data_IF_524818872519
#
_entry.id   IF_524818872519
#
_cell.length_a   1.000
_cell.length_b   1.000
_cell.length_c   1.000
_cell.angle_alpha   90.00
_cell.angle_beta   90.00
_cell.angle_gamma   90.00
#
_symmetry.space_group_name_H-M   'P 1'
#
loop_
_entity.id
_entity.type
_entity.pdbx_description
1 polymer ?
#
# COMPACT_ATOMS: atom_id res chain seq x y z
N UNK A 1 25.12 19.08 -26.99
CA UNK A 1 24.11 18.75 -26.40
C UNK A 1 23.66 17.38 -25.43
N UNK A 2 23.78 17.51 -23.75
CA UNK A 2 24.16 16.41 -23.27
C UNK A 2 22.87 16.16 -22.85
N UNK A 3 22.23 14.98 -23.39
CA UNK A 3 21.05 14.26 -23.20
C UNK A 3 21.33 13.20 -21.70
N UNK A 4 21.13 14.17 -20.33
CA UNK A 4 21.12 13.40 -18.99
C UNK A 4 20.11 12.45 -19.41
N UNK A 5 20.61 11.53 -19.78
CA UNK A 5 19.79 10.45 -19.33
C UNK A 5 19.50 10.43 -17.17
N UNK A 6 18.45 11.33 -17.15
CA UNK A 6 18.04 10.55 -15.61
C UNK A 6 17.47 9.50 -15.69
N UNK A 7 18.47 8.63 -15.57
CA UNK A 7 17.90 7.34 -14.52
C UNK A 7 16.54 7.22 -14.01
N UNK A 8 15.64 6.59 -14.50
CA UNK A 8 14.21 6.44 -14.09
C UNK A 8 14.86 6.17 -12.45
N UNK A 9 14.48 6.49 -11.71
CA UNK A 9 14.21 5.95 -10.05
C UNK A 9 13.10 5.31 -9.70
N UNK A 10 12.17 4.63 -10.72
CA UNK A 10 11.30 4.43 -10.52
C UNK A 10 11.78 2.23 -10.26
N UNK A 11 12.53 2.15 -10.91
CA UNK A 11 12.90 0.69 -11.14
C UNK A 11 13.77 0.00 -10.10
N UNK A 12 14.37 1.61 -9.32
CA UNK A 12 14.66 1.10 -7.82
C UNK A 12 13.92 0.76 -6.65
N UNK A 13 12.33 1.16 -6.61
CA UNK A 13 12.09 1.16 -5.41
C UNK A 13 10.55 0.30 -5.59
N UNK A 14 10.51 -0.16 -7.24
CA UNK A 14 8.69 -0.89 -7.56
C UNK A 14 9.62 -2.11 -7.91
N UNK A 15 9.44 -3.35 -7.74
CA UNK A 15 9.47 -4.45 -9.23
C UNK A 15 8.62 -4.52 -10.29
N UNK A 16 8.97 -4.97 -11.64
CA UNK A 16 8.88 -4.77 -12.72
C UNK A 16 8.14 -6.20 -12.73
N UNK A 17 7.21 -6.57 -12.09
CA UNK A 17 6.51 -7.92 -12.79
C UNK A 17 6.31 -7.67 -13.67
N UNK A 18 5.64 -8.67 -14.56
CA UNK A 18 5.63 -8.92 -16.43
C UNK A 18 3.71 -9.51 -15.61
N UNK A 19 3.40 -9.99 -14.65
CA UNK A 19 1.75 -9.91 -14.33
C UNK A 19 1.37 -9.45 -12.57
N UNK A 20 0.37 -9.29 -12.11
CA UNK A 20 0.17 -8.46 -11.33
C UNK A 20 0.71 -9.86 -10.06
N UNK A 21 0.78 -9.89 -9.32
CA UNK A 21 1.34 -10.34 -8.14
C UNK A 21 0.67 -9.93 -6.61
N UNK A 22 -0.14 -11.28 -6.13
CA UNK A 22 -0.42 -11.05 -4.44
C UNK A 22 0.35 -10.14 -4.01
N UNK A 23 0.05 -9.60 -3.04
CA UNK A 23 1.26 -9.16 -1.97
C UNK A 23 1.76 -7.49 -2.19
N UNK A 24 1.75 -7.21 -3.32
CA UNK A 24 1.87 -5.81 -3.79
C UNK A 24 1.22 -4.70 -3.75
N UNK A 25 1.88 -3.69 -3.34
CA UNK A 25 1.15 -2.56 -3.70
C UNK A 25 1.94 -1.21 -3.52
N UNK A 26 1.92 -0.69 -4.61
CA UNK A 26 2.89 1.05 -4.67
C UNK A 26 1.85 1.90 -4.26
N UNK A 27 2.72 3.17 -3.20
CA UNK A 27 2.13 4.34 -2.60
C UNK A 27 3.40 5.01 -3.29
N UNK A 28 3.13 6.14 -2.88
CA UNK A 28 4.27 7.37 -3.37
C UNK A 28 4.51 8.20 -1.75
N UNK A 29 5.72 8.14 -1.70
CA UNK A 29 6.20 8.81 -0.47
C UNK A 29 6.64 10.70 -0.45
N UNK A 30 7.19 11.01 0.49
CA UNK A 30 7.60 12.02 0.35
C UNK A 30 9.10 12.08 0.56
N UNK A 31 9.74 12.53 0.08
CA UNK A 31 11.16 12.89 0.69
C UNK A 31 11.68 14.69 0.55
N UNK A 32 11.15 14.88 1.79
CA UNK A 32 11.23 16.56 2.18
C UNK A 32 9.75 17.14 0.91
N UNK A 33 9.96 17.73 -0.38
CA UNK A 33 9.63 17.82 -0.78
C UNK A 33 9.21 16.77 -2.18
N UNK A 34 9.69 15.89 -2.19
CA UNK A 34 9.88 14.98 -3.73
C UNK A 34 9.44 14.25 -3.64
N UNK A 35 8.05 13.68 -4.57
CA UNK A 35 7.69 12.77 -4.78
C UNK A 35 8.63 11.34 -4.75
N UNK A 36 8.30 10.05 -4.52
CA UNK A 36 9.26 9.43 -4.80
C UNK A 36 7.93 8.03 -4.96
N UNK A 37 7.91 7.09 -5.88
CA UNK A 37 6.82 5.44 -5.48
C UNK A 37 8.65 5.06 -4.87
N UNK A 38 7.20 3.79 -4.32
CA UNK A 38 7.74 2.85 -3.57
C UNK A 38 6.57 1.72 -3.65
N UNK A 39 7.01 0.52 -3.63
CA UNK A 39 5.94 -0.88 -3.44
C UNK A 39 6.60 -1.07 -2.43
N UNK A 40 5.28 -1.89 -1.59
CA UNK A 40 5.30 -2.65 -0.53
C UNK A 40 4.80 -3.98 -0.93
N UNK A 41 5.56 -4.67 -0.62
CA UNK A 41 5.30 -6.40 -0.62
C UNK A 41 5.18 -7.05 1.12
N UNK A 42 4.29 -7.60 0.97
CA UNK A 42 3.47 -8.53 2.02
C UNK A 42 3.32 -10.21 1.35
N UNK A 43 3.99 -10.89 2.66
CA UNK A 43 3.73 -12.35 1.93
C UNK A 43 2.92 -13.06 3.53
N UNK A 44 2.08 -13.50 3.39
CA UNK A 44 1.55 -14.04 5.11
C UNK A 44 0.74 -15.64 4.52
N UNK A 45 1.54 -16.02 5.53
CA UNK A 45 1.62 -17.62 5.09
C UNK A 45 0.34 -18.44 5.52
N UNK A 46 -0.04 -19.40 5.52
CA UNK A 46 -1.40 -20.20 5.39
C UNK A 46 -1.96 -20.32 6.75
N UNK A 47 -1.31 -19.66 7.64
CA UNK A 47 -2.13 -20.22 9.01
C UNK A 47 -2.35 -21.43 9.79
N UNK A 48 -2.06 -21.70 11.01
CA UNK A 48 -2.41 -23.23 11.49
C UNK A 48 -3.67 -22.76 12.59
N UNK A 49 -4.64 -23.42 12.85
CA UNK A 49 -5.34 -23.56 13.34
C UNK A 49 -5.06 -23.30 14.46
N UNK A 50 -3.96 -23.50 14.97
CA UNK A 50 -3.89 -23.62 16.84
C UNK A 50 -2.83 -22.72 17.17
N UNK A 51 -2.24 -21.69 16.62
CA UNK A 51 -0.98 -21.05 16.55
C UNK A 51 -0.72 -19.62 16.95
N UNK A 52 -2.34 -19.23 17.71
CA UNK A 52 -3.03 -17.64 17.95
C UNK A 52 -1.38 -17.01 18.84
N UNK A 53 -0.68 -17.75 19.39
CA UNK A 53 0.43 -17.46 20.06
C UNK A 53 1.77 -16.84 19.38
N UNK A 54 1.90 -17.40 18.15
CA UNK A 54 3.40 -17.49 17.60
C UNK A 54 3.51 -17.27 16.68
N UNK A 55 2.57 -16.33 16.02
CA UNK A 55 2.52 -15.91 14.95
C UNK A 55 3.72 -14.44 14.32
N UNK A 56 4.36 -14.88 13.49
CA UNK A 56 5.92 -14.05 13.19
C UNK A 56 5.40 -12.90 12.25
N UNK A 57 5.95 -12.19 12.62
CA UNK A 57 5.92 -10.37 12.40
C UNK A 57 7.19 -10.16 12.04
N UNK A 58 7.43 -9.91 11.02
CA UNK A 58 8.88 -9.39 10.37
C UNK A 58 8.88 -8.48 9.42
N UNK A 59 9.57 -6.93 9.39
CA UNK A 59 8.84 -5.70 8.96
C UNK A 59 10.76 -5.35 8.33
N UNK A 60 10.79 -5.01 7.30
CA UNK A 60 11.96 -4.00 6.69
C UNK A 60 11.53 -3.20 5.91
N UNK A 61 12.15 -2.03 6.30
CA UNK A 61 11.79 -0.29 5.49
C UNK A 61 10.61 0.26 5.72
N UNK A 62 9.70 -0.53 6.87
CA UNK A 62 8.53 0.22 7.10
C UNK A 62 8.54 0.05 9.00
N UNK A 63 7.73 1.19 9.42
CA UNK A 63 7.79 1.13 10.92
C UNK A 63 6.85 0.45 11.33
N UNK A 64 7.58 -0.62 12.61
CA UNK A 64 6.49 -2.13 13.11
C UNK A 64 5.95 -1.70 13.76
N UNK A 65 5.77 -0.17 14.43
CA UNK A 65 4.20 -0.03 15.47
C UNK A 65 3.31 0.38 14.67
N UNK A 66 3.28 0.98 13.41
CA UNK A 66 2.58 1.43 12.54
C UNK A 66 1.68 0.30 11.71
N UNK A 67 3.35 -0.43 11.44
CA UNK A 67 2.70 -2.12 10.93
C UNK A 67 1.61 -3.19 11.55
N UNK A 68 1.89 -3.26 12.75
CA UNK A 68 1.47 -4.05 13.70
C UNK A 68 -0.44 -3.19 13.76
N UNK A 69 -0.10 -2.00 14.43
CA UNK A 69 -1.63 -1.34 14.21
C UNK A 69 -2.51 -1.73 12.35
N UNK A 70 -1.95 -1.38 11.57
CA UNK A 70 -2.31 -1.74 10.22
C UNK A 70 -3.20 -3.09 10.72
N UNK A 71 -2.18 -4.26 10.97
CA UNK A 71 -2.30 -5.50 11.14
C UNK A 71 -3.85 -5.44 11.80
N UNK A 72 -3.81 -4.86 13.20
CA UNK A 72 -4.95 -5.03 13.91
C UNK A 72 -6.43 -4.47 13.59
N UNK A 73 -5.96 -3.43 12.73
CA UNK A 73 -7.29 -2.74 12.31
C UNK A 73 -7.87 -3.75 10.61
N UNK A 74 -6.93 -4.41 9.99
CA UNK A 74 -7.46 -5.33 8.88
C UNK A 74 -8.06 -6.50 9.88
N UNK A 75 -7.75 -7.00 10.64
CA UNK A 75 -8.42 -8.62 11.42
C UNK A 75 -9.33 -7.72 12.24
N UNK A 76 -9.88 -7.02 12.37
CA UNK A 76 -10.52 -6.16 13.95
C UNK A 76 -11.84 -5.20 12.88
N UNK A 77 -11.29 -4.90 12.00
CA UNK A 77 -12.24 -3.61 11.49
C UNK A 77 -12.61 -4.04 9.84
N UNK A 78 -11.62 -4.99 9.22
CA UNK A 78 -11.67 -5.11 7.61
C UNK A 78 -12.06 -6.30 6.92
N UNK A 79 -12.15 -7.75 8.01
CA UNK A 79 -12.20 -8.84 8.44
C UNK A 79 -11.16 -9.50 7.35
N UNK A 80 -10.20 -9.77 7.78
CA UNK A 80 -9.07 -9.95 6.95
C UNK A 80 -8.01 -10.50 7.90
N UNK A 81 -8.31 -11.94 8.23
CA UNK A 81 -7.71 -12.81 8.87
C UNK A 81 -6.26 -13.19 9.10
N UNK A 82 -5.75 -12.31 9.97
CA UNK A 82 -3.95 -12.25 9.89
C UNK A 82 -3.30 -12.65 10.80
N UNK A 83 -4.08 -12.39 12.09
CA UNK A 83 -4.12 -13.07 13.32
C UNK A 83 -3.09 -13.84 13.91
N UNK A 84 -3.57 -15.32 13.48
CA UNK A 84 -2.63 -16.67 13.57
C UNK A 84 -1.83 -16.99 12.52
N UNK A 85 -1.25 -15.85 11.43
CA UNK A 85 -0.75 -16.13 10.57
C UNK A 85 0.47 -15.67 10.53
N UNK A 86 1.48 -15.87 9.56
CA UNK A 86 3.14 -15.46 9.54
C UNK A 86 2.99 -14.10 8.68
N UNK A 87 3.07 -12.97 9.00
CA UNK A 87 3.44 -11.74 8.10
C UNK A 87 4.48 -10.99 8.14
N UNK A 88 5.42 -10.68 6.81
CA UNK A 88 6.17 -10.28 6.29
C UNK A 88 6.09 -9.05 5.54
N UNK A 89 6.91 -8.20 6.07
CA UNK A 89 6.39 -7.23 5.05
C UNK A 89 7.33 -5.94 4.81
N UNK A 90 7.85 -5.80 3.60
CA UNK A 90 9.12 -5.37 3.21
C UNK A 90 8.42 -3.99 2.57
N UNK A 91 9.63 -2.76 2.13
CA UNK A 91 10.08 -2.56 1.27
C UNK A 91 11.00 -2.77 -0.14
N UNK A 92 10.42 -2.45 -1.42
CA UNK A 92 11.66 -2.73 -2.49
C UNK A 92 12.70 -1.59 -1.90
N UNK A 93 13.70 -2.27 -2.68
CA UNK A 93 15.03 -1.05 -2.46
C UNK A 93 15.48 -0.90 -1.27
N UNK A 94 15.27 -1.30 0.24
CA UNK A 94 15.31 -1.09 1.00
C UNK A 94 14.78 0.54 1.46
N UNK A 95 14.05 1.07 0.64
CA UNK A 95 13.46 2.49 1.11
C UNK A 95 13.27 2.49 2.93
N UNK A 96 13.46 3.35 3.23
CA UNK A 96 12.52 3.73 4.33
C UNK A 96 11.64 4.27 4.42
N UNK A 97 10.42 3.85 5.15
CA UNK A 97 9.29 4.45 4.60
C UNK A 97 8.53 4.44 6.27
N UNK A 98 8.54 5.55 6.75
CA UNK A 98 8.01 6.16 8.01
C UNK A 98 7.05 6.72 8.44
N UNK A 99 6.09 7.33 7.23
CA UNK A 99 5.38 8.20 7.09
C UNK A 99 3.89 7.33 7.30
N UNK A 100 2.66 8.22 7.93
CA UNK A 100 1.68 7.67 7.70
C UNK A 100 0.91 7.24 6.60
N UNK A 101 1.20 7.86 5.60
CA UNK A 101 0.47 7.78 3.77
C UNK A 101 0.84 6.44 3.71
N UNK A 102 1.73 5.82 3.96
CA UNK A 102 1.54 4.45 3.37
C UNK A 102 1.31 3.86 3.84
N UNK A 103 0.37 3.70 5.14
CA UNK A 103 -0.42 2.35 6.09
C UNK A 103 -1.80 1.84 4.60
N UNK A 104 -2.26 2.59 3.71
CA UNK A 104 -3.44 1.99 3.56
C UNK A 104 -2.41 1.37 2.14
N UNK A 105 -1.39 1.58 1.55
CA UNK A 105 -0.63 0.61 0.51
C UNK A 105 -0.27 -1.01 1.33
N UNK A 106 -0.09 -0.60 2.27
CA UNK A 106 0.74 -1.57 3.51
C UNK A 106 -0.98 -2.58 3.38
N UNK A 107 -1.88 -1.83 4.11
CA UNK A 107 -2.64 -2.61 4.64
C UNK A 107 -3.86 -3.46 3.13
N UNK A 108 -3.62 -2.82 1.93
CA UNK A 108 -4.12 -3.52 0.27
C UNK A 108 -2.95 -4.63 0.08
N UNK A 109 -1.70 -4.33 0.52
CA UNK A 109 -0.37 -5.59 -0.39
C UNK A 109 -0.80 -6.60 1.06
N UNK A 110 -0.91 -6.50 2.57
CA UNK A 110 -1.11 -7.18 3.48
C UNK A 110 -2.47 -8.52 3.22
N UNK A 111 -3.79 -7.62 2.97
CA UNK A 111 -4.71 -7.85 2.37
C UNK A 111 -5.23 -8.87 1.04
N UNK A 112 -4.00 -8.67 0.20
CA UNK A 112 -3.91 -9.06 -1.27
C UNK A 112 -3.12 -10.50 -1.14
N UNK A 113 -2.02 -10.53 -0.17
CA UNK A 113 -1.26 -11.63 0.42
C UNK A 113 -2.11 -12.46 1.03
N UNK A 114 -3.00 -11.85 1.88
CA UNK A 114 -3.85 -13.42 2.75
C UNK A 114 -4.72 -13.78 2.06
N UNK A 115 -5.07 -13.09 0.46
CA UNK A 115 -6.68 -13.41 0.00
C UNK A 115 -5.86 -14.20 -1.32
N UNK A 116 -4.74 -14.18 -1.52
CA UNK A 116 -4.33 -14.66 -2.77
C UNK A 116 -4.53 -14.05 -3.76
N UNK A 117 -4.91 -12.57 -3.64
CA UNK A 117 -5.59 -12.04 -5.17
C UNK A 117 -4.60 -10.95 -5.32
N UNK A 118 -4.34 -10.36 -6.66
CA UNK A 118 -3.61 -9.27 -7.18
C UNK A 118 -4.45 -8.13 -7.00
N UNK A 119 -3.42 -7.10 -6.49
CA UNK A 119 -4.20 -5.43 -7.16
C UNK A 119 -4.41 -5.54 -8.50
N UNK A 120 -4.64 -4.92 -9.06
CA UNK A 120 -4.21 -3.77 -10.45
C UNK A 120 -2.66 -3.27 -10.40
N UNK A 121 -2.41 -3.57 -11.77
CA UNK A 121 -0.73 -3.26 -11.61
C UNK A 121 -0.45 -1.81 -11.38
N UNK A 122 -1.28 -1.45 -12.56
CA UNK A 122 -1.33 0.45 -12.34
C UNK A 122 -2.41 1.03 -11.41
N UNK A 123 -1.90 0.55 -9.87
CA UNK A 123 -3.02 0.78 -9.04
C UNK A 123 -1.42 1.87 -7.81
N UNK A 124 -1.92 2.69 -6.98
CA UNK A 124 -1.25 3.38 -6.14
C UNK A 124 -2.20 3.69 -5.18
N UNK A 125 -1.75 3.25 -3.82
CA UNK A 125 -2.63 3.62 -2.73
C UNK A 125 -1.91 4.55 -1.54
N UNK A 126 -2.64 5.62 -1.11
CA UNK A 126 -2.14 6.56 -0.57
C UNK A 126 -3.09 6.91 0.79
N UNK A 127 -2.33 6.68 1.92
CA UNK A 127 -4.20 7.51 2.56
C UNK A 127 -3.03 6.79 4.46
N UNK A 128 -3.62 7.30 5.44
CA UNK A 128 -3.53 7.02 6.55
C UNK A 128 -4.39 6.17 6.92
N UNK A 129 -3.88 4.61 7.57
CA UNK A 129 -4.98 3.79 8.64
C UNK A 129 -5.25 4.20 9.55
N UNK A 130 -6.25 4.83 10.67
CA UNK A 130 -6.82 4.89 11.59
C UNK A 130 -7.56 3.66 12.57
N UNK A 131 -7.04 3.59 13.57
CA UNK A 131 -7.00 2.62 14.63
C UNK A 131 -8.86 2.22 14.53
N UNK A 132 -10.34 2.90 14.24
CA UNK A 132 -11.11 2.97 14.36
C UNK A 132 -11.41 2.64 12.32
N UNK A 133 -10.49 2.18 11.53
CA UNK A 133 -10.75 1.83 10.63
C UNK A 133 -10.61 2.63 9.04
N UNK A 134 -11.06 4.14 9.92
CA UNK A 134 -11.16 5.11 8.89
C UNK A 134 -9.61 5.36 7.98
N UNK A 135 -9.75 5.47 6.80
CA UNK A 135 -8.66 6.41 5.95
C UNK A 135 -8.76 7.57 6.37
N UNK A 136 -7.90 8.49 6.55
CA UNK A 136 -7.37 9.97 7.18
C UNK A 136 -6.59 10.21 5.58
N UNK A 137 -6.65 11.75 5.58
CA UNK A 137 -6.04 12.58 4.84
C UNK A 137 -4.10 12.58 5.11
N UNK A 138 -4.00 12.64 4.49
CA UNK A 138 -2.06 13.11 4.78
C UNK A 138 -1.64 14.36 3.38
N UNK A 139 -0.96 14.67 3.90
CA UNK A 139 -0.41 15.93 3.01
C UNK A 139 0.40 15.43 1.64
N UNK A 140 0.50 16.51 0.60
CA UNK A 140 0.82 16.62 -0.52
C UNK A 140 -0.06 15.13 -1.39
N UNK A 141 -1.10 14.76 -1.30
CA UNK A 141 -1.85 14.04 -2.48
C UNK A 141 -1.77 14.38 -3.83
N UNK A 142 -1.81 15.26 -4.28
CA UNK A 142 -1.90 15.97 -5.46
C UNK A 142 -0.34 15.92 -6.03
N UNK A 143 0.41 16.28 -5.66
CA UNK A 143 1.78 16.02 -6.47
C UNK A 143 2.14 14.33 -6.13
N UNK A 144 1.93 13.56 -4.82
CA UNK A 144 1.83 12.11 -5.04
C UNK A 144 1.03 11.57 -6.54
N UNK A 145 0.42 12.02 -6.30
CA UNK A 145 -0.34 11.56 -7.71
C UNK A 145 -0.39 12.07 -9.03
N UNK A 146 0.19 13.30 -9.21
CA UNK A 146 0.80 13.69 -10.55
C UNK A 146 2.50 12.74 -11.04
N UNK A 147 2.73 12.48 -9.89
CA UNK A 147 4.12 11.94 -10.03
C UNK A 147 3.72 10.20 -10.44
N UNK A 148 3.14 9.46 -9.68
CA UNK A 148 2.72 8.05 -10.01
C UNK A 148 1.71 8.38 -11.49
N UNK A 149 1.37 9.06 -11.60
CA UNK A 149 0.72 9.21 -13.36
C UNK A 149 1.78 9.31 -13.73
N UNK A 150 2.72 10.41 -13.88
CA UNK A 150 3.85 10.60 -15.29
C UNK A 150 4.76 9.31 -15.42
N UNK A 151 4.83 8.46 -14.26
CA UNK A 151 5.52 7.04 -14.42
C UNK A 151 4.44 6.10 -14.80
N UNK A 152 3.05 6.02 -15.32
CA UNK A 152 2.27 5.58 -16.10
C UNK A 152 1.11 4.65 -14.83
N UNK A 153 1.02 5.37 -13.69
CA UNK A 153 -0.07 4.49 -12.78
C UNK A 153 -1.16 5.22 -13.05
N UNK A 154 -2.34 4.35 -13.09
CA UNK A 154 -3.71 5.04 -13.77
C UNK A 154 -4.70 5.34 -12.73
N UNK A 155 -4.27 4.80 -12.18
CA UNK A 155 -5.87 4.38 -10.49
C UNK A 155 -4.88 4.45 -9.45
N UNK A 156 -5.69 5.52 -8.82
CA UNK A 156 -5.56 6.04 -7.62
C UNK A 156 -6.89 5.16 -6.31
N UNK A 157 -6.38 4.91 -4.99
CA UNK A 157 -6.76 4.89 -3.65
C UNK A 157 -6.13 6.39 -2.65
N UNK A 158 -7.19 7.45 -2.80
CA UNK A 158 -6.93 8.09 -1.45
C UNK A 158 -7.95 8.73 -0.92
N UNK A 159 -7.67 9.73 0.33
CA UNK A 159 -8.69 9.75 1.33
C UNK A 159 -9.85 10.46 0.90
N UNK A 160 -11.03 10.11 1.17
CA UNK A 160 -12.20 11.31 1.04
C UNK A 160 -11.81 12.59 1.39
N UNK A 161 -12.03 13.86 0.59
CA UNK A 161 -11.88 14.79 0.73
C UNK A 161 -10.81 15.57 0.37
N UNK A 162 -9.54 14.67 -0.78
CA UNK A 162 -8.42 14.92 -1.48
C UNK A 162 -8.90 15.85 -2.10
N UNK A 163 -9.42 16.00 -2.86
CA UNK A 163 -10.16 17.10 -3.79
C UNK A 163 -9.21 16.76 -5.06
N UNK A 164 -8.53 16.00 -5.49
CA UNK A 164 -7.63 16.02 -6.45
C UNK A 164 -8.30 15.58 -7.35
N UNK A 165 -7.75 16.31 -9.09
CA UNK A 165 -8.53 15.36 -9.75
C UNK A 165 -7.07 15.70 -11.46
N UNK A 166 -6.97 14.33 -12.11
CA UNK A 166 -5.46 14.68 -13.04
C UNK A 166 -6.40 13.64 -14.14
N UNK A 167 -6.50 14.63 -15.21
CA UNK A 167 -6.90 13.65 -16.38
C UNK A 167 -6.28 12.58 -16.78
N UNK A 168 -7.22 11.58 -16.81
CA UNK A 168 -6.51 10.30 -17.34
C UNK A 168 -5.99 9.80 -16.28
N UNK A 169 -6.40 9.71 -14.90
CA UNK A 169 -6.21 9.22 -13.78
C UNK A 169 -7.63 9.03 -13.14
N UNK A 170 -8.03 7.87 -13.04
CA UNK A 170 -9.04 7.06 -12.29
C UNK A 170 -8.48 7.13 -10.29
N UNK A 171 -9.77 8.48 -10.12
CA UNK A 171 -8.88 8.31 -8.79
C UNK A 171 -10.20 7.80 -7.81
N UNK A 172 -10.09 6.98 -7.03
CA UNK A 172 -11.60 7.08 -6.13
C UNK A 172 -10.87 7.37 -4.53
N UNK A 173 -11.56 8.10 -3.65
CA UNK A 173 -12.02 8.38 -3.04
C UNK A 173 -12.48 7.47 -1.71
N UNK A 174 -11.98 7.13 -0.37
CA UNK A 174 -11.95 6.33 0.69
C UNK A 174 -11.89 6.39 1.69
N UNK A 175 -13.07 6.71 2.71
CA UNK A 175 -12.79 6.88 4.03
C UNK A 175 -13.12 5.65 5.27
N UNK A 176 -12.90 4.62 4.51
CA UNK A 176 -13.02 3.37 5.28
C UNK A 176 -12.01 2.30 4.39
N UNK A 177 -11.52 1.64 5.25
CA UNK A 177 -10.53 0.38 4.99
C UNK A 177 -11.24 -0.84 4.50
N UNK A 178 -12.25 -0.89 5.05
CA UNK A 178 -12.92 -2.39 4.29
C UNK A 178 -13.83 -1.57 2.91
N UNK A 179 -14.19 -0.10 2.62
CA UNK A 179 -14.95 -0.03 1.60
C UNK A 179 -13.63 0.23 0.36
N UNK A 180 -12.27 0.50 0.94
CA UNK A 180 -10.90 0.38 0.10
C UNK A 180 -10.83 -0.93 -0.53
N UNK A 181 -11.13 -2.34 0.16
CA UNK A 181 -10.68 -3.38 -0.09
C UNK A 181 -11.92 -3.80 -1.11
N UNK A 182 -13.12 -3.42 -0.94
CA UNK A 182 -14.33 -3.97 -1.53
C UNK A 182 -13.93 -3.05 -2.84
N UNK A 183 -13.72 -2.40 -2.93
CA UNK A 183 -13.04 -1.32 -4.54
C UNK A 183 -12.54 -2.06 -5.22
N UNK A 184 -11.02 -2.43 -4.92
CA UNK A 184 -9.72 -3.67 -5.14
C UNK A 184 -10.35 -4.70 -5.79
N UNK A 185 -11.68 -5.23 -4.87
CA UNK A 185 -12.45 -6.31 -4.85
C UNK A 185 -11.41 -7.75 -4.33
N UNK A 186 -10.90 -7.12 -2.77
CA UNK A 186 -10.49 -7.73 -1.84
C UNK A 186 -11.36 -8.21 -1.10
N UNK A 187 -12.40 -8.76 -1.37
CA UNK A 187 -13.62 -8.99 0.31
C UNK A 187 -13.30 -10.08 1.09
N UNK A 188 -13.42 -9.99 2.36
CA UNK A 188 -13.60 -11.04 3.20
C UNK A 188 -14.81 -12.20 2.83
N UNK A 189 -14.80 -13.39 2.54
CA UNK A 189 -15.69 -13.82 3.19
C UNK A 189 -16.28 -14.34 4.56
#
# INVERSE_FOLDING_TARGET
MCIRDRLDPTGLFTSRHAEPVPGTCVTVTLEGRRPLLAEIQALVSAGRENDYGNARRVVSGLDSARTSMTLAVLELRANVRVGGRDVYAATVGGMKMTEPAADLALALAVASAAKGLALPADLVAIGEVGLAGEIRKVSGVNRRLQEAYRLGFKRALVPTGSDTKIDGMEIVEVSRLDAALKRVKITGE
#
